data_IF_537473989644
#
_entry.id   IF_537473989644
#
_cell.length_a   1.000
_cell.length_b   1.000
_cell.length_c   1.000
_cell.angle_alpha   90.00
_cell.angle_beta   90.00
_cell.angle_gamma   90.00
#
_symmetry.space_group_name_H-M   'P 1'
#
loop_
_entity.id
_entity.type
_entity.pdbx_description
1 polymer ?
#
# COMPACT_ATOMS: atom_id res chain seq x y z
N UNK A 1 46.23 -54.38 16.40
CA UNK A 1 45.58 -53.28 17.57
C UNK A 1 46.36 -51.98 17.65
N UNK A 2 45.57 -50.90 17.80
CA UNK A 2 45.75 -49.22 17.55
C UNK A 2 45.64 -48.76 16.43
N UNK A 3 44.64 -48.19 16.27
CA UNK A 3 44.33 -47.48 16.66
C UNK A 3 44.97 -45.66 16.79
N UNK A 4 44.94 -45.13 16.18
CA UNK A 4 44.90 -43.63 15.96
C UNK A 4 44.17 -43.10 14.60
N UNK A 5 42.80 -42.53 15.03
CA UNK A 5 41.75 -41.98 14.35
C UNK A 5 41.74 -40.60 14.89
N UNK A 6 42.36 -39.65 13.60
CA UNK A 6 42.36 -38.05 13.83
C UNK A 6 40.72 -37.55 14.07
N UNK A 7 40.61 -37.04 15.16
CA UNK A 7 39.24 -36.37 15.25
C UNK A 7 39.74 -34.72 14.86
N UNK A 8 39.50 -34.39 13.46
CA UNK A 8 39.25 -33.16 12.83
C UNK A 8 38.25 -32.94 13.80
N UNK A 9 38.22 -31.68 14.50
CA UNK A 9 37.00 -30.62 14.87
C UNK A 9 36.73 -29.40 13.72
N UNK A 10 35.59 -29.76 13.16
CA UNK A 10 34.88 -29.39 12.44
C UNK A 10 34.05 -27.81 13.18
N UNK A 11 34.57 -27.01 13.33
CA UNK A 11 34.21 -25.79 13.69
C UNK A 11 32.91 -25.24 12.45
N UNK A 12 31.98 -25.59 12.48
CA UNK A 12 31.10 -25.16 11.42
C UNK A 12 30.51 -23.85 12.42
N UNK A 13 31.07 -22.82 11.62
CA UNK A 13 29.99 -21.23 11.94
C UNK A 13 29.32 -21.12 11.34
N UNK A 14 27.87 -21.52 12.43
CA UNK A 14 26.99 -21.50 11.94
C UNK A 14 26.52 -19.74 11.37
N UNK A 15 26.47 -19.22 10.08
CA UNK A 15 26.13 -17.73 9.81
C UNK A 15 24.77 -17.89 10.16
N UNK A 16 24.31 -16.95 11.10
CA UNK A 16 22.72 -16.46 11.23
C UNK A 16 22.11 -16.08 9.87
N UNK A 17 21.16 -17.00 9.45
CA UNK A 17 20.79 -16.77 8.23
C UNK A 17 19.14 -15.30 8.81
N UNK A 18 20.35 -14.13 8.29
CA UNK A 18 19.80 -12.72 8.69
C UNK A 18 17.90 -12.58 7.60
N UNK A 19 17.30 -12.89 8.45
CA UNK A 19 15.67 -13.29 8.11
C UNK A 19 15.27 -11.89 6.94
N UNK A 20 15.41 -12.03 5.80
CA UNK A 20 14.89 -10.69 4.85
C UNK A 20 13.58 -10.30 5.62
N UNK A 21 13.85 -9.23 6.11
CA UNK A 21 12.57 -8.51 6.34
C UNK A 21 12.02 -7.79 5.16
N UNK A 22 11.47 -8.47 4.61
CA UNK A 22 10.65 -7.57 3.07
C UNK A 22 10.32 -6.74 3.90
N UNK A 23 11.32 -5.48 3.56
CA UNK A 23 10.62 -4.41 3.53
C UNK A 23 8.90 -3.70 3.04
N UNK A 24 7.98 -3.01 3.29
CA UNK A 24 6.95 -3.04 3.18
C UNK A 24 6.98 -2.41 1.33
N UNK A 25 6.16 -3.00 -0.14
CA UNK A 25 6.54 -2.83 -1.25
C UNK A 25 6.30 -1.50 -1.65
N UNK A 26 7.40 -0.20 -2.17
CA UNK A 26 7.43 0.59 -2.22
C UNK A 26 7.67 0.86 -3.60
N UNK A 27 6.61 1.62 -4.28
CA UNK A 27 6.95 1.68 -5.66
C UNK A 27 6.80 3.01 -6.20
N UNK A 28 7.68 3.85 -7.46
CA UNK A 28 7.55 5.39 -7.68
C UNK A 28 6.98 5.37 -9.18
N UNK A 29 5.94 6.51 -9.28
CA UNK A 29 5.49 6.18 -10.70
C UNK A 29 4.25 7.38 -10.94
N UNK A 30 3.12 7.36 -11.99
CA UNK A 30 2.56 8.32 -12.44
C UNK A 30 1.39 7.72 -11.86
N UNK A 31 0.90 8.60 -10.88
CA UNK A 31 -0.83 8.46 -10.99
C UNK A 31 -2.01 9.38 -11.43
N UNK A 32 -3.05 8.65 -11.79
CA UNK A 32 -4.28 9.32 -12.44
C UNK A 32 -5.61 9.18 -11.49
N UNK A 33 -6.57 8.84 -11.58
CA UNK A 33 -7.61 9.23 -11.68
C UNK A 33 -9.10 8.39 -12.51
N UNK A 34 -10.31 8.14 -11.82
CA UNK A 34 -10.96 7.93 -12.79
C UNK A 34 -11.99 9.10 -13.15
N UNK A 35 -12.53 8.68 -14.57
CA UNK A 35 -13.16 10.05 -14.86
C UNK A 35 -14.49 9.43 -14.55
N UNK A 36 -15.43 10.02 -14.48
CA UNK A 36 -17.06 10.31 -14.08
C UNK A 36 -17.31 9.24 -14.68
N UNK A 37 -17.27 9.37 -16.13
CA UNK A 37 -18.40 8.06 -16.94
C UNK A 37 -18.19 6.99 -16.20
N UNK A 38 -16.93 6.33 -15.38
CA UNK A 38 -16.53 5.13 -15.14
C UNK A 38 -17.33 5.24 -13.74
N UNK A 39 -17.82 6.11 -13.12
CA UNK A 39 -19.27 5.69 -12.31
C UNK A 39 -20.29 4.61 -12.51
N UNK A 40 -20.30 3.98 -10.94
CA UNK A 40 -20.97 2.43 -11.55
C UNK A 40 -20.85 1.49 -12.65
N UNK A 41 -19.71 1.62 -13.34
CA UNK A 41 -19.04 0.31 -13.60
C UNK A 41 -18.56 -0.27 -12.87
N UNK A 42 -18.15 -1.76 -13.32
CA UNK A 42 -17.73 -2.99 -12.59
C UNK A 42 -16.06 -3.13 -12.54
N UNK A 43 -15.78 -3.19 -11.45
CA UNK A 43 -13.96 -3.24 -11.78
C UNK A 43 -13.85 -4.73 -11.64
N UNK A 44 -12.67 -4.79 -11.67
CA UNK A 44 -12.10 -6.02 -11.87
C UNK A 44 -12.39 -7.22 -10.90
N UNK A 45 -12.21 -6.33 -9.37
CA UNK A 45 -13.31 -7.24 -8.28
C UNK A 45 -14.51 -7.73 -8.27
N UNK A 46 -15.20 -6.92 -9.29
CA UNK A 46 -16.58 -7.30 -9.57
C UNK A 46 -17.69 -6.24 -8.87
N UNK A 47 -17.11 -5.32 -7.91
CA UNK A 47 -17.71 -4.21 -7.44
C UNK A 47 -17.83 -3.41 -8.58
N UNK A 48 -18.77 -2.48 -7.89
CA UNK A 48 -19.52 -1.10 -8.33
C UNK A 48 -18.12 -0.10 -8.11
N UNK A 49 -17.78 0.63 -9.32
CA UNK A 49 -16.76 2.29 -8.88
C UNK A 49 -17.98 3.01 -8.12
N UNK A 50 -17.50 3.55 -6.87
CA UNK A 50 -18.14 4.49 -6.22
C UNK A 50 -17.39 5.56 -6.24
N UNK A 51 -17.24 6.82 -7.07
CA UNK A 51 -16.07 7.61 -7.09
C UNK A 51 -16.06 8.56 -5.81
N UNK A 52 -16.87 8.27 -4.54
CA UNK A 52 -17.05 8.77 -3.25
C UNK A 52 -15.98 7.73 -2.33
N UNK A 53 -15.71 6.86 -2.25
CA UNK A 53 -14.42 6.04 -1.21
C UNK A 53 -13.41 5.67 -2.54
N UNK A 54 -12.70 5.57 -1.21
CA UNK A 54 -10.98 5.34 -1.32
C UNK A 54 -10.22 4.14 -1.63
N UNK A 55 -10.86 4.24 -3.41
CA UNK A 55 -10.08 3.01 -4.07
C UNK A 55 -9.47 2.80 -4.87
N UNK A 56 -8.98 1.99 -5.54
CA UNK A 56 -8.20 2.20 -7.25
C UNK A 56 -7.63 0.70 -7.39
N UNK A 57 -7.18 1.22 -9.09
CA UNK A 57 -6.55 0.01 -9.67
C UNK A 57 -5.56 -0.13 -9.44
N UNK A 58 -4.47 -1.56 -9.22
CA UNK A 58 -3.05 -2.10 -9.73
C UNK A 58 -2.74 -3.06 -10.36
N UNK A 59 -1.92 -3.08 -11.23
CA UNK A 59 -1.53 -4.03 -12.05
C UNK A 59 -1.21 -5.29 -11.44
N UNK A 60 -0.96 -5.43 -10.51
CA UNK A 60 0.02 -7.14 -9.78
C UNK A 60 -0.70 -7.09 -7.98
N UNK A 61 -1.16 -5.94 -7.67
CA UNK A 61 -1.19 -5.68 -6.16
C UNK A 61 -2.63 -7.04 -6.20
N UNK A 62 -2.53 -7.65 -4.58
CA UNK A 62 -3.80 -8.50 -4.68
C UNK A 62 -4.94 -7.53 -4.32
N UNK A 63 -6.41 -7.84 -4.42
CA UNK A 63 -7.32 -7.23 -4.19
C UNK A 63 -7.62 -7.20 -2.84
N UNK A 64 -7.78 -6.18 -2.16
CA UNK A 64 -8.15 -5.64 -0.64
C UNK A 64 -6.70 -5.36 -0.21
N UNK A 65 -5.21 -5.16 -0.62
CA UNK A 65 -4.54 -4.43 -0.79
C UNK A 65 -4.79 -3.45 -0.18
N UNK A 66 -4.21 -2.40 0.62
CA UNK A 66 -4.26 -1.30 1.19
C UNK A 66 -2.74 -0.63 0.98
N UNK A 67 -3.05 0.44 0.60
CA UNK A 67 -1.62 1.47 -0.22
C UNK A 67 -1.90 3.08 0.50
N UNK A 68 -0.61 3.38 1.42
CA UNK A 68 -0.47 5.13 0.87
C UNK A 68 -0.12 5.21 -0.59
N UNK A 69 -0.74 6.25 -0.54
CA UNK A 69 -0.21 6.62 -1.90
C UNK A 69 -0.05 8.67 -1.77
N UNK A 70 1.72 8.67 -1.90
CA UNK A 70 1.97 10.08 -1.73
C UNK A 70 2.35 10.90 -2.45
N UNK A 71 1.58 12.41 -2.95
CA UNK A 71 1.93 12.85 -3.79
C UNK A 71 3.48 13.63 -4.06
N UNK A 72 3.97 13.53 -4.44
CA UNK A 72 5.69 13.89 -4.48
C UNK A 72 5.96 15.35 -4.45
N UNK A 73 4.64 16.26 -5.59
CA UNK A 73 5.12 17.50 -5.25
C UNK A 73 4.46 18.49 -4.20
N UNK A 74 3.51 18.11 -3.25
CA UNK A 74 2.70 18.65 -2.50
C UNK A 74 2.51 18.11 -0.88
N UNK A 75 3.46 16.90 -1.08
CA UNK A 75 3.50 16.37 -0.06
C UNK A 75 2.34 15.15 0.79
N UNK A 76 0.89 15.67 0.15
CA UNK A 76 -0.01 14.85 0.64
C UNK A 76 0.10 13.39 0.21
N UNK A 77 -0.85 12.82 1.36
CA UNK A 77 -0.70 11.10 1.26
C UNK A 77 -2.67 10.82 1.26
N UNK A 78 -2.63 9.78 0.53
CA UNK A 78 -4.23 8.95 1.13
C UNK A 78 -4.01 7.78 0.89
N UNK A 79 -4.53 6.42 2.07
CA UNK A 79 -4.47 5.28 1.91
C UNK A 79 -5.69 4.91 1.30
N UNK A 80 -5.57 4.53 0.42
CA UNK A 80 -6.97 3.48 -0.33
C UNK A 80 -6.81 2.04 -0.36
N UNK A 81 -7.82 1.80 -1.01
CA UNK A 81 -8.15 -0.20 -0.73
C UNK A 81 -8.06 -0.37 -2.88
N UNK A 82 -6.87 -1.66 -2.99
CA UNK A 82 -7.09 -1.71 -4.29
C UNK A 82 -8.11 -2.90 -4.77
N UNK A 83 -8.64 -2.52 -5.50
CA UNK A 83 -10.31 -3.00 -5.90
C UNK A 83 -10.08 -3.38 -7.71
N UNK A 84 -9.37 -2.86 -8.49
CA UNK A 84 -9.39 -3.29 -9.82
C UNK A 84 -7.94 -3.26 -10.23
N UNK A 85 -8.04 -3.30 -11.59
CA UNK A 85 -6.87 -3.98 -12.40
C UNK A 85 -6.50 -2.88 -13.69
N UNK A 86 -5.50 -2.35 -13.32
CA UNK A 86 -4.63 -1.53 -14.38
C UNK A 86 -3.98 -0.33 -13.36
N UNK A 87 -3.53 0.48 -13.99
CA UNK A 87 -3.38 1.23 -14.89
C UNK A 87 -2.81 0.46 -16.59
N UNK A 88 -3.47 0.54 -17.22
CA UNK A 88 -2.40 0.22 -18.78
C UNK A 88 -1.57 1.55 -19.26
N UNK A 89 -1.77 2.23 -19.04
CA UNK A 89 -1.02 3.23 -19.42
C UNK A 89 0.69 3.04 -19.03
N UNK A 90 1.35 3.79 -20.14
CA UNK A 90 2.64 3.26 -19.30
C UNK A 90 3.28 4.05 -18.37
N UNK A 91 4.21 3.83 -17.46
CA UNK A 91 4.61 4.98 -16.70
C UNK A 91 3.38 5.36 -15.78
N UNK A 92 2.39 5.03 -15.55
CA UNK A 92 1.11 5.05 -14.65
C UNK A 92 1.29 3.58 -13.67
N UNK A 93 1.45 4.35 -12.17
CA UNK A 93 1.07 2.75 -11.38
C UNK A 93 0.36 2.94 -10.86
N UNK A 94 -0.64 3.86 -10.42
CA UNK A 94 -2.39 3.65 -9.77
C UNK A 94 -3.29 4.66 -10.65
N UNK A 95 -4.47 4.04 -10.82
CA UNK A 95 -5.55 5.32 -10.54
C UNK A 95 -6.53 4.92 -9.54
N UNK A 96 -6.33 6.30 -8.81
CA UNK A 96 -7.90 5.97 -7.90
C UNK A 96 -9.55 6.59 -8.03
N UNK A 97 -9.93 6.70 -7.48
CA UNK A 97 -10.92 7.51 -7.61
C UNK A 97 -11.44 8.78 -6.96
N UNK A 98 -12.14 9.58 -7.93
CA UNK A 98 -11.99 11.02 -7.98
C UNK A 98 -11.92 11.63 -6.19
N UNK A 99 -12.57 11.21 -5.20
CA UNK A 99 -12.42 11.44 -3.71
C UNK A 99 -10.73 11.37 -3.03
N UNK A 100 -10.42 10.19 -3.64
CA UNK A 100 -8.91 9.98 -3.39
C UNK A 100 -7.85 10.47 -3.90
N UNK A 101 -7.83 11.35 -5.26
CA UNK A 101 -7.66 12.19 -5.96
C UNK A 101 -7.37 13.77 -5.55
N UNK A 102 -8.91 13.82 -5.14
CA UNK A 102 -9.19 15.34 -4.38
C UNK A 102 -7.79 15.19 -2.99
N UNK A 103 -8.30 14.34 -2.32
CA UNK A 103 -7.43 14.19 -0.79
C UNK A 103 -5.84 14.90 -1.52
N UNK A 104 -5.44 14.13 -2.08
CA UNK A 104 -3.82 14.31 -2.29
C UNK A 104 -4.10 15.52 -3.83
N UNK A 105 -4.55 16.12 -3.72
CA UNK A 105 -4.61 17.58 -4.38
C UNK A 105 -4.01 17.31 -6.13
N UNK A 106 -4.80 15.97 -6.91
CA UNK A 106 -4.05 15.46 -8.50
C UNK A 106 -5.11 16.16 -9.27
N UNK A 107 -6.43 16.22 -8.71
CA UNK A 107 -7.42 16.90 -9.25
C UNK A 107 -7.03 17.86 -10.82
N UNK A 108 -5.98 18.95 -10.61
CA UNK A 108 -6.57 19.96 -11.62
C UNK A 108 -5.47 19.69 -12.88
N UNK A 109 -4.27 18.55 -12.33
CA UNK A 109 -3.52 18.54 -13.36
C UNK A 109 -4.02 17.25 -14.15
N UNK A 110 -5.25 16.22 -13.90
CA UNK A 110 -5.11 14.92 -14.15
C UNK A 110 -4.25 13.65 -13.09
N UNK A 111 -2.91 14.24 -13.74
CA UNK A 111 -1.81 13.33 -13.16
C UNK A 111 -0.98 13.68 -12.35
N UNK A 112 -0.23 12.94 -11.42
CA UNK A 112 0.94 13.25 -10.89
C UNK A 112 1.51 12.42 -10.68
N UNK A 113 3.11 12.75 -10.00
CA UNK A 113 4.07 12.17 -10.25
C UNK A 113 3.90 11.66 -8.01
N UNK A 114 3.67 10.31 -8.05
CA UNK A 114 3.21 9.26 -6.45
C UNK A 114 4.35 7.95 -5.96
N UNK A 115 4.90 8.38 -4.98
CA UNK A 115 4.91 7.28 -4.52
C UNK A 115 3.99 6.31 -3.41
N UNK A 116 3.65 5.35 -3.46
CA UNK A 116 2.87 4.37 -3.90
C UNK A 116 3.83 3.38 -2.39
N UNK A 117 3.02 2.61 -1.64
CA UNK A 117 3.67 2.20 -0.56
C UNK A 117 2.39 0.16 0.23
N UNK A 118 2.87 0.08 0.71
CA UNK A 118 1.73 -1.17 1.00
C UNK A 118 1.85 -1.34 2.12
N UNK A 119 0.58 -0.76 2.77
CA UNK A 119 0.21 -0.67 4.54
C UNK A 119 0.14 -2.01 4.92
N UNK A 120 0.22 -2.61 5.96
CA UNK A 120 0.15 -3.90 6.95
C UNK A 120 -1.00 -3.03 7.58
N UNK A 121 -2.28 -3.79 7.62
CA UNK A 121 -3.33 -3.03 9.00
C UNK A 121 -2.81 -3.58 9.84
N UNK A 122 -2.33 -4.31 10.31
CA UNK A 122 -1.36 -4.25 12.32
C UNK A 122 -0.42 -3.70 12.32
N UNK A 123 0.06 -2.95 11.42
CA UNK A 123 0.66 -1.32 12.04
C UNK A 123 -0.21 0.09 11.39
N UNK A 124 -1.50 -0.09 10.66
CA UNK A 124 -2.05 0.80 11.05
C UNK A 124 -2.70 0.98 12.27
N UNK A 125 -3.72 -0.18 12.88
CA UNK A 125 -3.81 -0.54 14.23
C UNK A 125 -2.74 0.21 15.15
N UNK A 126 -1.49 -0.45 15.04
CA UNK A 126 -0.74 0.06 16.60
C UNK A 126 -0.27 1.68 15.79
N UNK A 127 -0.30 2.15 14.99
CA UNK A 127 -0.87 3.86 15.01
C UNK A 127 -1.65 4.74 15.21
N UNK A 128 -2.75 3.93 14.83
CA UNK A 128 -4.07 4.69 15.92
C UNK A 128 -3.70 4.39 17.25
N UNK A 129 -3.57 2.86 17.69
CA UNK A 129 -3.76 2.98 18.93
C UNK A 129 -2.35 3.53 19.61
N UNK A 130 -1.36 3.94 19.01
CA UNK A 130 -0.28 4.95 19.14
C UNK A 130 -1.15 6.57 19.84
N UNK A 131 -1.49 6.74 18.70
CA UNK A 131 -2.20 7.58 18.86
C UNK A 131 -3.88 8.06 20.06
N UNK A 132 -4.43 7.25 20.26
CA UNK A 132 -5.73 6.55 21.07
C UNK A 132 -4.84 6.89 22.67
N UNK A 133 -3.92 6.12 22.44
CA UNK A 133 -3.27 5.80 24.27
C UNK A 133 -3.31 7.37 25.06
N UNK A 134 -3.32 8.75 24.30
CA UNK A 134 -3.52 9.59 24.89
C UNK A 134 -4.79 9.86 25.52
N UNK A 135 -5.72 9.25 24.68
CA UNK A 135 -7.36 9.77 24.48
C UNK A 135 -7.88 8.73 24.86
N UNK A 136 -8.48 8.18 25.70
CA UNK A 136 -9.21 6.69 26.05
C UNK A 136 -10.44 7.09 26.23
N UNK A 137 -10.91 6.81 24.89
CA UNK A 137 -12.59 6.51 24.40
C UNK A 137 -12.30 6.12 22.98
N UNK A 138 -13.20 4.90 22.92
CA UNK A 138 -13.96 4.28 21.76
C UNK A 138 -14.49 4.60 20.70
N UNK A 139 -14.64 4.04 19.29
CA UNK A 139 -14.93 2.45 18.98
C UNK A 139 -14.46 2.27 17.78
N UNK A 140 -14.68 0.71 17.36
CA UNK A 140 -14.55 0.35 15.96
C UNK A 140 -14.33 1.24 14.52
N UNK A 141 -13.14 0.69 14.29
CA UNK A 141 -12.68 0.62 12.81
C UNK A 141 -13.67 1.63 11.87
N UNK A 142 -12.62 3.16 11.73
CA UNK A 142 -13.66 3.73 10.78
C UNK A 142 -12.84 3.94 9.04
N UNK A 143 -14.31 3.81 8.50
CA UNK A 143 -13.41 3.91 6.84
C UNK A 143 -12.80 5.28 6.46
N UNK A 144 -11.77 4.48 5.57
CA UNK A 144 -10.35 4.98 5.55
C UNK A 144 -10.59 6.24 5.11
N UNK A 145 -9.94 7.46 6.40
CA UNK A 145 -9.43 9.03 6.25
C UNK A 145 -8.64 9.15 5.71
N UNK A 146 -8.47 10.20 5.59
CA UNK A 146 -6.89 11.05 4.67
C UNK A 146 -5.85 11.03 5.53
N UNK A 147 -4.64 10.81 5.56
CA UNK A 147 -3.80 11.12 6.64
C UNK A 147 -3.31 12.48 6.08
N UNK A 148 -3.66 13.12 7.51
CA UNK A 148 -3.22 14.98 7.32
C UNK A 148 -1.53 14.88 7.77
#
# INVERSE_FOLDING_TARGET
MSLLMSLLLFAGSLKPAKATQEGPVQQSGKASYYATKFSGCRTSSGERVKQHIFTGAHRTLPFNTLVEITNVTNQRSVIIRINDRGPFHKGRIVDMTHAAAKAIGLLGRGVANVTLRVVNPNRMVSMLDNSLTLDGRSPLVPDLMPVQ
#
